data_IF_676124091279
#
_entry.id   IF_676124091279
#
_cell.length_a   1.000
_cell.length_b   1.000
_cell.length_c   1.000
_cell.angle_alpha   90.00
_cell.angle_beta   90.00
_cell.angle_gamma   90.00
#
_symmetry.space_group_name_H-M   'P 1'
#
loop_
_entity.id
_entity.type
_entity.pdbx_description
1 polymer ?
#
# COMPACT_ATOMS: atom_id res chain seq x y z
N UNK A 1 -18.35 -27.98 23.90
CA UNK A 1 -17.19 -27.22 23.33
C UNK A 1 -17.56 -26.29 22.04
N UNK A 2 -17.87 -25.47 22.83
CA UNK A 2 -18.86 -23.98 21.79
C UNK A 2 -18.08 -22.78 22.69
N UNK A 3 -18.12 -21.99 22.02
CA UNK A 3 -17.78 -20.99 20.33
C UNK A 3 -17.28 -20.23 20.97
N UNK A 4 -16.63 -19.25 19.23
CA UNK A 4 -15.45 -18.63 18.93
C UNK A 4 -15.64 -17.32 19.58
N UNK A 5 -14.89 -17.25 20.40
CA UNK A 5 -14.12 -15.79 20.99
C UNK A 5 -14.02 -14.71 19.54
N UNK A 6 -15.03 -14.08 19.43
CA UNK A 6 -14.28 -12.37 18.41
C UNK A 6 -13.55 -11.29 19.67
N UNK A 7 -13.30 -10.50 19.32
CA UNK A 7 -12.91 -10.04 18.17
C UNK A 7 -10.97 -10.25 17.74
N UNK A 8 -10.89 -11.20 16.60
CA UNK A 8 -9.90 -11.86 16.47
C UNK A 8 -8.86 -11.28 16.00
N UNK A 9 -8.85 -9.97 15.21
CA UNK A 9 -8.80 -8.97 14.54
C UNK A 9 -7.70 -7.72 14.68
N UNK A 10 -8.17 -7.13 16.03
CA UNK A 10 -6.88 -6.30 16.70
C UNK A 10 -5.83 -7.23 16.98
N UNK A 11 -6.10 -8.18 17.73
CA UNK A 11 -4.98 -8.78 18.30
C UNK A 11 -3.91 -9.05 16.78
N UNK A 12 -4.62 -9.48 15.80
CA UNK A 12 -3.44 -9.71 14.93
C UNK A 12 -2.97 -8.88 14.45
N UNK A 13 -3.09 -7.46 14.03
CA UNK A 13 -2.86 -6.21 13.76
C UNK A 13 -1.51 -5.51 14.76
N UNK A 14 -1.70 -6.17 16.39
CA UNK A 14 -0.91 -5.60 17.11
C UNK A 14 0.57 -6.19 16.71
N UNK A 15 -0.35 -8.30 17.00
CA UNK A 15 1.09 -9.31 16.89
C UNK A 15 1.71 -8.90 15.47
N UNK A 16 1.24 -8.96 14.61
CA UNK A 16 1.81 -8.08 13.05
C UNK A 16 2.64 -6.91 13.00
N UNK A 17 2.19 -5.60 13.67
CA UNK A 17 3.40 -5.03 14.10
C UNK A 17 4.82 -5.26 14.84
N UNK A 18 4.10 -6.54 15.82
CA UNK A 18 5.44 -6.78 16.84
C UNK A 18 6.52 -7.65 16.11
N UNK A 19 5.64 -8.47 15.10
CA UNK A 19 6.96 -9.55 14.04
C UNK A 19 7.41 -8.82 13.57
N UNK A 20 6.85 -8.12 12.74
CA UNK A 20 7.38 -7.30 11.77
C UNK A 20 6.75 -8.43 10.31
N UNK A 21 7.33 -7.57 8.95
CA UNK A 21 6.42 -7.97 7.63
C UNK A 21 6.68 -9.91 7.43
N UNK A 22 5.64 -10.53 7.32
CA UNK A 22 5.80 -11.86 6.93
C UNK A 22 5.92 -12.04 5.47
N UNK A 23 6.45 -11.50 4.79
CA UNK A 23 6.89 -11.13 3.17
C UNK A 23 7.45 -10.63 2.94
N UNK A 24 8.86 -10.39 1.59
CA UNK A 24 9.56 -9.89 1.99
C UNK A 24 9.60 -8.32 1.63
N UNK A 25 9.55 -6.98 2.48
CA UNK A 25 9.12 -5.92 1.80
C UNK A 25 10.48 -5.41 0.99
N UNK A 26 9.72 -4.32 0.07
CA UNK A 26 10.74 -3.11 -0.18
C UNK A 26 10.89 -2.44 1.06
N UNK A 27 12.60 -2.10 0.61
CA UNK A 27 13.39 -0.36 1.77
C UNK A 27 11.95 0.75 1.45
N UNK A 28 12.14 1.60 1.85
CA UNK A 28 11.92 2.89 2.20
C UNK A 28 12.09 3.36 0.83
N UNK A 29 13.36 3.42 0.49
CA UNK A 29 14.11 3.48 -0.75
C UNK A 29 13.40 3.02 -2.03
N UNK A 30 13.65 1.88 -1.59
CA UNK A 30 13.13 1.04 -2.98
C UNK A 30 11.77 1.67 -3.57
N UNK A 31 10.70 1.94 -2.20
CA UNK A 31 9.93 1.92 -2.38
C UNK A 31 9.06 3.49 -2.85
N UNK A 32 10.33 4.58 -2.34
CA UNK A 32 9.72 5.61 -2.97
C UNK A 32 10.48 5.94 -4.77
N UNK A 33 11.54 4.52 -4.63
CA UNK A 33 12.27 5.19 -6.26
C UNK A 33 11.00 4.38 -6.89
N UNK A 34 10.29 3.81 -6.73
CA UNK A 34 9.38 2.79 -7.96
C UNK A 34 7.71 3.19 -7.71
N UNK A 35 7.85 4.10 -6.73
CA UNK A 35 6.24 4.61 -6.24
C UNK A 35 5.24 5.37 -7.59
N UNK A 36 5.77 6.05 -8.24
CA UNK A 36 5.47 6.83 -9.51
C UNK A 36 5.08 5.65 -10.61
N UNK A 37 5.82 5.12 -10.60
CA UNK A 37 5.14 3.68 -11.83
C UNK A 37 4.32 2.90 -11.00
N UNK A 38 4.22 2.44 -9.30
CA UNK A 38 3.20 1.31 -9.06
C UNK A 38 1.91 1.96 -8.96
N UNK A 39 2.15 3.64 -8.80
CA UNK A 39 0.62 4.08 -8.79
C UNK A 39 -0.25 4.67 -10.16
N UNK A 40 0.66 4.16 -11.38
CA UNK A 40 0.18 4.53 -12.59
C UNK A 40 0.04 3.24 -12.97
N UNK A 41 0.70 1.83 -13.15
CA UNK A 41 0.03 0.72 -13.14
C UNK A 41 -1.52 0.65 -12.05
N UNK A 42 -1.10 1.37 -11.04
CA UNK A 42 -2.70 0.98 -10.18
C UNK A 42 -3.66 1.76 -10.64
N UNK A 43 -3.29 3.21 -11.17
CA UNK A 43 -4.48 3.58 -11.88
C UNK A 43 -5.16 3.10 -12.79
N UNK A 44 -3.75 2.44 -13.94
CA UNK A 44 -4.70 2.15 -15.41
C UNK A 44 -5.30 0.48 -15.57
N UNK A 45 -5.61 0.13 -13.96
CA UNK A 45 -5.91 -1.16 -13.44
C UNK A 45 -5.33 -2.25 -14.25
N UNK A 46 -4.27 -1.72 -14.17
CA UNK A 46 -2.63 -3.53 -14.62
C UNK A 46 -2.23 -3.99 -13.34
N UNK A 47 -1.83 -5.14 -13.85
CA UNK A 47 -1.03 -5.67 -12.33
C UNK A 47 -0.15 -5.42 -11.80
N UNK A 48 -0.01 -4.01 -10.68
CA UNK A 48 1.20 -3.26 -10.64
C UNK A 48 1.63 -4.39 -9.24
N UNK A 49 1.28 -5.47 -8.52
CA UNK A 49 1.71 -5.56 -7.46
C UNK A 49 2.64 -7.16 -7.96
N UNK A 50 2.15 -7.27 -9.36
CA UNK A 50 3.10 -8.09 -10.01
C UNK A 50 4.45 -7.57 -10.76
N UNK A 51 4.41 -6.22 -11.33
CA UNK A 51 5.70 -5.77 -11.80
C UNK A 51 6.33 -4.90 -10.63
N UNK A 52 5.64 -4.80 -9.71
CA UNK A 52 6.81 -3.88 -8.18
C UNK A 52 6.20 -4.65 -7.16
N UNK A 53 7.07 -6.33 -7.20
CA UNK A 53 6.55 -7.30 -5.56
C UNK A 53 7.61 -6.28 -4.44
N UNK A 54 6.69 -7.35 -3.37
CA UNK A 54 6.92 -6.48 -2.08
C UNK A 54 6.08 -4.75 -2.15
N UNK A 55 5.64 -4.39 -2.49
CA UNK A 55 5.12 -2.79 -2.82
C UNK A 55 4.16 -2.70 -2.06
N UNK A 56 2.96 -3.54 -1.92
CA UNK A 56 1.45 -3.70 -1.67
C UNK A 56 2.18 -3.97 0.44
N UNK A 57 3.08 -4.90 0.59
CA UNK A 57 3.21 -5.36 1.79
C UNK A 57 3.83 -4.31 2.53
N UNK A 58 5.00 -3.24 2.03
CA UNK A 58 5.67 -2.36 2.24
C UNK A 58 4.35 -1.15 2.64
N UNK A 59 3.17 -0.98 1.80
CA UNK A 59 2.57 -0.19 2.01
C UNK A 59 1.24 -0.69 3.05
N UNK A 60 1.39 -1.81 3.50
CA UNK A 60 0.55 -1.93 4.71
C UNK A 60 1.58 -1.97 5.72
N UNK A 61 2.94 -1.77 5.92
CA UNK A 61 3.81 -2.30 7.10
C UNK A 61 4.23 -0.70 7.37
N UNK A 62 4.46 0.31 6.10
CA UNK A 62 4.60 2.01 6.30
C UNK A 62 3.70 3.01 6.22
N UNK A 63 3.07 3.64 7.14
CA UNK A 63 2.05 4.66 7.10
C UNK A 63 2.46 5.87 6.09
N UNK A 64 3.58 6.04 6.19
CA UNK A 64 4.11 7.17 5.49
C UNK A 64 3.95 7.06 4.00
N UNK A 65 4.97 6.19 3.88
CA UNK A 65 4.35 5.14 2.67
C UNK A 65 3.12 5.04 1.84
N UNK A 66 2.26 4.42 2.39
CA UNK A 66 0.65 4.52 2.21
C UNK A 66 0.22 5.86 2.46
N UNK A 67 0.43 6.92 2.57
CA UNK A 67 0.07 8.27 2.39
C UNK A 67 0.49 9.12 1.14
N UNK A 68 1.78 8.97 0.65
CA UNK A 68 2.15 9.26 -0.39
C UNK A 68 1.40 8.52 -1.49
N UNK A 69 1.76 7.31 -1.65
CA UNK A 69 0.50 6.28 -2.50
C UNK A 69 -0.68 6.94 -2.44
N UNK A 70 -1.48 7.36 -1.35
CA UNK A 70 -2.42 7.74 -1.96
C UNK A 70 -2.68 9.60 -1.90
N UNK A 71 -1.34 10.12 -1.94
CA UNK A 71 -1.92 11.40 -2.32
C UNK A 71 -1.60 11.61 -4.02
N UNK A 72 -0.37 10.84 -4.15
CA UNK A 72 -0.09 10.65 -5.96
C UNK A 72 -0.88 9.76 -6.67
N UNK A 73 -1.70 8.86 -5.88
CA UNK A 73 -3.15 8.08 -7.20
C UNK A 73 -4.45 9.01 -6.68
N UNK A 74 -4.50 9.99 -6.03
CA UNK A 74 -5.39 11.01 -5.91
C UNK A 74 -5.80 11.95 -6.60
N UNK A 75 -3.98 12.66 -7.05
CA UNK A 75 -3.47 13.56 -7.90
C UNK A 75 -3.89 12.75 -9.30
N UNK A 76 -3.36 11.73 -9.90
CA UNK A 76 -3.42 10.87 -11.13
C UNK A 76 -5.11 11.07 -11.59
N UNK A 77 -5.88 10.40 -10.54
CA UNK A 77 -7.20 10.35 -10.39
C UNK A 77 -8.21 11.31 -11.10
N UNK A 78 -7.65 12.66 -9.98
CA UNK A 78 -8.08 13.78 -10.41
C UNK A 78 -7.50 14.33 -11.89
N UNK A 79 -6.62 14.16 -12.25
CA UNK A 79 -5.85 14.56 -13.62
C UNK A 79 -6.98 13.85 -14.36
N UNK A 80 -7.12 12.88 -14.72
CA UNK A 80 -8.02 11.34 -15.44
C UNK A 80 -9.70 12.11 -15.83
N UNK A 81 -10.14 12.90 -14.98
CA UNK A 81 -11.10 13.57 -14.71
C UNK A 81 -11.23 15.56 -15.01
N UNK A 82 -10.11 15.85 -15.54
CA UNK A 82 -10.41 17.13 -16.02
C UNK A 82 -9.77 17.97 -15.23
N UNK A 83 -8.40 18.94 -16.08
CA UNK A 83 -7.83 20.03 -15.47
C UNK A 83 -6.53 20.71 -14.37
N UNK A 84 -5.66 20.47 -14.68
CA UNK A 84 -4.46 21.17 -13.61
C UNK A 84 -4.60 22.45 -13.78
N UNK A 85 -4.85 22.91 -12.99
CA UNK A 85 -4.49 24.69 -12.44
C UNK A 85 -5.58 25.08 -11.31
N UNK A 86 -4.42 25.39 -10.35
CA UNK A 86 -4.60 26.37 -9.11
C UNK A 86 -3.21 26.54 -8.56
#
# INVERSE_FOLDING_TARGET
MSEPTGPQRAGDELLAGLLGPTAPELSCEECFEALDRYVELRVAAQSADARVPGMRAHLAGCPACAEEYRSLRDLLTADDGGSPAR
#
